data_IF_966484345216
#
_entry.id   IF_966484345216
#
_cell.length_a   1.000
_cell.length_b   1.000
_cell.length_c   1.000
_cell.angle_alpha   90.00
_cell.angle_beta   90.00
_cell.angle_gamma   90.00
#
_symmetry.space_group_name_H-M   'P 1'
#
loop_
_entity.id
_entity.type
_entity.pdbx_description
1 polymer ?
#
# COMPACT_ATOMS: atom_id res chain seq x y z
N UNK A 1 12.66 -7.22 -70.68
CA UNK A 1 11.58 -6.35 -69.25
C UNK A 1 11.30 -7.43 -68.13
N UNK A 2 12.29 -7.30 -67.25
CA UNK A 2 12.61 -8.12 -65.80
C UNK A 2 11.63 -7.46 -65.12
N UNK A 3 10.38 -7.97 -64.56
CA UNK A 3 9.88 -7.19 -63.26
C UNK A 3 10.38 -7.57 -61.67
N UNK A 4 11.33 -6.76 -61.21
CA UNK A 4 11.63 -7.20 -59.53
C UNK A 4 10.81 -7.13 -58.29
N UNK A 5 10.37 -8.28 -57.85
CA UNK A 5 9.33 -8.11 -57.12
C UNK A 5 9.93 -7.72 -55.91
N UNK A 6 9.95 -6.46 -55.08
CA UNK A 6 10.26 -6.21 -54.24
C UNK A 6 9.64 -6.88 -53.10
N UNK A 7 9.86 -7.50 -52.24
CA UNK A 7 9.08 -8.08 -50.64
C UNK A 7 9.43 -7.24 -49.75
N UNK A 8 8.64 -6.75 -49.51
CA UNK A 8 8.81 -5.89 -47.75
C UNK A 8 8.82 -7.03 -47.19
N UNK A 9 9.57 -6.93 -46.10
CA UNK A 9 9.73 -8.24 -45.28
C UNK A 9 8.95 -7.27 -43.93
N UNK A 10 7.75 -7.02 -43.63
CA UNK A 10 7.71 -6.07 -42.42
C UNK A 10 7.83 -7.30 -40.60
N UNK A 11 9.24 -6.86 -40.53
CA UNK A 11 9.51 -7.45 -39.32
C UNK A 11 8.20 -6.42 -38.16
N UNK A 12 7.12 -7.22 -37.17
CA UNK A 12 6.47 -6.63 -36.62
C UNK A 12 7.55 -6.78 -35.02
N UNK A 13 8.08 -5.73 -34.86
CA UNK A 13 8.32 -5.72 -33.17
C UNK A 13 7.33 -5.88 -32.60
N UNK A 14 7.10 -7.12 -31.44
CA UNK A 14 6.31 -7.45 -31.10
C UNK A 14 7.26 -6.28 -29.81
N UNK A 15 6.33 -5.23 -29.30
CA UNK A 15 6.51 -4.51 -28.28
C UNK A 15 6.24 -5.55 -27.21
N UNK A 16 6.73 -6.42 -26.42
CA UNK A 16 6.46 -6.97 -25.28
C UNK A 16 6.45 -6.24 -24.09
N UNK A 17 5.12 -5.69 -23.46
CA UNK A 17 4.78 -5.16 -22.25
C UNK A 17 5.05 -6.39 -21.40
N UNK A 18 4.97 -5.74 -19.67
CA UNK A 18 5.05 -6.15 -18.74
C UNK A 18 3.61 -7.25 -18.80
N UNK A 19 3.09 -7.69 -18.24
CA UNK A 19 1.94 -8.19 -17.94
C UNK A 19 1.00 -6.80 -17.06
N UNK A 20 -0.35 -6.47 -17.46
CA UNK A 20 -1.06 -5.40 -17.24
C UNK A 20 -1.53 -6.24 -15.51
N UNK A 21 -1.39 -5.54 -13.98
CA UNK A 21 -1.74 -5.51 -12.73
C UNK A 21 -3.22 -6.12 -13.25
N UNK A 22 -3.78 -7.53 -12.77
CA UNK A 22 -4.53 -8.17 -12.38
C UNK A 22 -5.82 -7.01 -11.26
N UNK A 23 -6.56 -7.02 -10.92
CA UNK A 23 -7.10 -6.44 -9.98
C UNK A 23 -7.37 -7.85 -9.05
N UNK A 24 -7.37 -7.28 -7.76
CA UNK A 24 -6.99 -8.25 -6.20
C UNK A 24 -8.59 -8.40 -6.57
N UNK A 25 -8.30 -10.10 -6.30
CA UNK A 25 -10.39 -10.71 -6.26
C UNK A 25 -10.82 -10.71 -4.83
N UNK A 26 -11.94 -10.41 -4.68
CA UNK A 26 -12.71 -11.12 -3.36
C UNK A 26 -12.11 -12.37 -2.72
N UNK A 27 -11.51 -12.80 -1.70
CA UNK A 27 -10.96 -13.83 -1.37
C UNK A 27 -9.81 -14.33 -1.09
N UNK A 28 -9.28 -13.24 -2.44
CA UNK A 28 -7.54 -13.74 -2.57
C UNK A 28 -6.59 -13.70 -1.34
N UNK A 29 -5.78 -14.19 -1.77
CA UNK A 29 -5.03 -14.85 -0.24
C UNK A 29 -3.29 -14.02 -1.34
N UNK A 30 -3.05 -12.78 -0.57
CA UNK A 30 -2.13 -11.88 -0.81
C UNK A 30 -0.98 -12.02 0.50
N UNK A 31 0.34 -11.86 -0.52
CA UNK A 31 1.52 -12.24 0.11
C UNK A 31 2.30 -10.64 -0.22
N UNK A 32 3.05 -9.83 0.92
CA UNK A 32 3.72 -9.34 0.62
C UNK A 32 5.08 -9.52 1.30
N UNK A 33 5.86 -9.64 0.11
CA UNK A 33 7.50 -10.16 0.63
C UNK A 33 8.26 -9.19 0.52
N UNK A 34 8.96 -8.61 1.04
CA UNK A 34 9.76 -7.56 1.59
C UNK A 34 10.97 -7.32 2.53
N UNK A 35 11.56 -6.13 2.84
CA UNK A 35 12.37 -5.69 3.57
C UNK A 35 11.72 -4.90 5.01
N UNK A 36 12.36 -4.31 5.61
CA UNK A 36 11.69 -2.87 6.31
C UNK A 36 10.91 -2.48 6.35
N UNK A 37 10.39 -1.91 5.18
CA UNK A 37 9.40 -1.10 4.74
C UNK A 37 7.61 -2.10 4.49
N UNK A 38 8.11 -3.19 3.86
CA UNK A 38 6.91 -4.48 4.19
C UNK A 38 7.24 -5.17 5.72
N UNK A 39 7.88 -5.26 6.71
CA UNK A 39 7.50 -5.27 7.86
C UNK A 39 7.05 -4.55 8.37
N UNK A 40 7.19 -3.38 8.69
CA UNK A 40 6.79 -2.22 9.19
C UNK A 40 4.95 -2.13 8.58
N UNK A 41 4.37 -2.93 7.52
CA UNK A 41 2.88 -3.12 6.97
C UNK A 41 1.94 -2.06 7.00
N UNK A 42 2.35 -0.55 7.17
CA UNK A 42 1.54 0.11 6.63
C UNK A 42 0.55 0.49 5.56
N UNK A 43 1.31 0.23 4.49
CA UNK A 43 0.70 0.15 3.04
C UNK A 43 0.17 -0.67 3.05
N UNK A 44 0.63 -1.73 3.66
CA UNK A 44 -0.44 -2.87 3.17
C UNK A 44 -1.79 -2.91 3.59
N UNK A 45 -2.15 -2.48 5.17
CA UNK A 45 -3.14 -2.30 5.91
C UNK A 45 -3.91 -0.82 5.43
N UNK A 46 -3.53 0.15 5.08
CA UNK A 46 -3.96 1.14 4.08
C UNK A 46 -4.24 0.24 2.56
N UNK A 47 -3.66 -0.67 2.02
CA UNK A 47 -4.29 -1.67 0.66
C UNK A 47 -5.11 -2.18 0.88
N UNK A 48 -5.22 -3.03 2.12
CA UNK A 48 -6.50 -3.48 2.96
C UNK A 48 -7.36 -2.69 2.75
N UNK A 49 -7.53 -1.15 3.39
CA UNK A 49 -8.84 -0.51 4.07
C UNK A 49 -9.32 -0.20 2.60
N UNK A 50 -8.24 0.18 1.57
CA UNK A 50 -8.68 0.47 -0.12
C UNK A 50 -9.63 -0.72 -0.46
N UNK A 51 -9.59 -1.66 -0.60
CA UNK A 51 -9.92 -2.73 -1.11
C UNK A 51 -10.98 -3.09 -0.11
N UNK A 52 -11.53 -3.25 0.84
CA UNK A 52 -12.55 -3.21 1.69
C UNK A 52 -13.64 -2.43 1.56
N UNK A 53 -13.02 -0.86 1.77
CA UNK A 53 -13.76 0.26 1.07
C UNK A 53 -14.50 0.44 -0.35
N UNK A 54 -14.08 -0.19 -1.22
CA UNK A 54 -14.08 -0.91 -2.49
C UNK A 54 -15.29 -1.96 -2.88
N UNK A 55 -15.44 -2.76 -1.89
CA UNK A 55 -16.22 -3.72 -1.97
C UNK A 55 -15.71 -5.24 -2.10
N UNK A 56 -14.01 -5.05 -2.38
CA UNK A 56 -13.28 -6.27 -1.74
C UNK A 56 -13.00 -7.18 -0.65
N UNK A 57 -13.93 -7.75 -0.78
CA UNK A 57 -13.69 -8.73 0.69
C UNK A 57 -13.13 -10.07 0.48
N UNK A 58 -12.90 -10.29 1.78
CA UNK A 58 -12.59 -11.79 2.22
C UNK A 58 -11.10 -11.95 2.12
N UNK A 59 -10.30 -10.72 1.87
CA UNK A 59 -9.05 -10.89 0.84
C UNK A 59 -8.08 -11.18 2.74
N UNK A 60 -6.76 -11.98 2.45
CA UNK A 60 -6.03 -12.07 3.32
C UNK A 60 -4.82 -11.49 2.91
N UNK A 61 -4.43 -10.55 3.57
CA UNK A 61 -3.24 -9.60 3.46
C UNK A 61 -2.19 -10.52 4.37
N UNK A 62 -1.32 -10.78 4.07
CA UNK A 62 -0.61 -10.77 4.60
C UNK A 62 1.14 -10.37 4.63
N UNK A 63 1.54 -10.42 5.40
CA UNK A 63 3.02 -9.93 5.99
C UNK A 63 4.17 -10.31 5.62
N UNK A 64 5.48 -10.23 5.17
CA UNK A 64 6.44 -11.37 5.34
C UNK A 64 7.57 -10.48 5.41
N UNK A 65 7.40 -9.41 5.09
CA UNK A 65 8.69 -8.21 5.21
C UNK A 65 9.35 -8.30 6.51
N UNK A 66 10.54 -8.34 6.71
CA UNK A 66 11.32 -8.30 7.49
C UNK A 66 12.70 -7.22 7.47
N UNK A 67 12.95 -6.81 8.57
CA UNK A 67 13.96 -5.28 8.66
C UNK A 67 15.35 -5.27 8.67
N UNK A 68 15.96 -4.88 7.81
CA UNK A 68 17.19 -5.11 7.25
C UNK A 68 17.32 -6.16 6.29
N UNK A 69 16.12 -6.82 5.40
CA UNK A 69 15.84 -7.32 4.91
C UNK A 69 16.40 -7.14 3.23
N UNK A 70 17.34 -8.32 2.15
CA UNK A 70 17.78 -8.34 0.96
C UNK A 70 16.89 -9.49 0.05
N UNK A 71 17.03 -9.11 -1.39
CA UNK A 71 16.60 -10.03 -1.91
C UNK A 71 17.26 -11.57 -2.07
N UNK A 72 18.63 -11.49 -1.41
CA UNK A 72 19.22 -12.58 -0.82
C UNK A 72 18.82 -13.28 0.49
N UNK A 73 18.32 -12.62 1.50
CA UNK A 73 17.56 -13.08 2.82
C UNK A 73 16.64 -13.35 2.24
N UNK A 74 15.95 -13.04 1.20
CA UNK A 74 14.04 -13.33 1.30
C UNK A 74 14.56 -14.91 0.71
N UNK A 75 15.41 -14.92 -0.26
CA UNK A 75 15.65 -16.33 -0.75
C UNK A 75 15.94 -17.30 0.06
N UNK A 76 16.65 -17.36 1.18
CA UNK A 76 16.72 -18.41 1.97
C UNK A 76 15.29 -18.59 2.90
N UNK A 77 14.69 -17.55 3.36
CA UNK A 77 13.30 -17.71 3.80
C UNK A 77 11.89 -17.94 3.30
N UNK A 78 12.45 -18.09 1.54
CA UNK A 78 10.75 -17.74 1.13
C UNK A 78 10.37 -18.94 1.14
N UNK A 79 10.68 -20.53 1.50
CA UNK A 79 9.96 -21.64 1.57
C UNK A 79 9.20 -21.83 2.78
N UNK A 80 9.55 -21.26 4.32
CA UNK A 80 9.12 -21.09 4.98
C UNK A 80 8.10 -20.00 5.54
N UNK A 81 8.48 -18.92 5.03
CA UNK A 81 7.79 -17.74 4.81
C UNK A 81 7.06 -16.85 4.38
N UNK A 82 6.89 -17.69 3.07
CA UNK A 82 6.24 -17.62 1.98
C UNK A 82 5.10 -19.06 1.52
N UNK A 83 6.24 -19.32 0.99
CA UNK A 83 5.40 -21.05 0.20
C UNK A 83 4.53 -21.94 1.22
N UNK A 84 5.16 -21.85 1.97
CA UNK A 84 4.20 -22.62 3.50
C UNK A 84 2.95 -21.85 3.73
N UNK A 85 2.77 -20.71 3.12
CA UNK A 85 2.02 -20.18 3.50
C UNK A 85 0.80 -20.02 2.23
N UNK A 86 0.98 -20.56 1.48
CA UNK A 86 0.15 -21.23 0.05
C UNK A 86 -0.39 -19.80 -0.33
N UNK A 87 -0.08 -18.56 -0.57
CA UNK A 87 -1.15 -17.64 -1.11
C UNK A 87 -0.65 -17.74 -2.20
N UNK A 88 -2.18 -17.10 -3.43
CA UNK A 88 -2.46 -17.22 -3.96
C UNK A 88 -1.47 -16.53 -5.13
N UNK A 89 -1.55 -15.01 -4.81
CA UNK A 89 -0.38 -13.76 -5.05
C UNK A 89 0.62 -13.45 -3.96
N UNK A 90 2.48 -13.32 -4.30
CA UNK A 90 3.03 -12.70 -3.87
C UNK A 90 4.03 -11.42 -4.63
N UNK A 91 3.47 -9.95 -3.69
CA UNK A 91 3.95 -8.77 -4.18
C UNK A 91 5.27 -8.93 -3.83
N UNK A 92 6.30 -8.81 -4.67
CA UNK A 92 7.58 -8.70 -3.59
C UNK A 92 8.20 -7.17 -4.05
N UNK A 93 9.21 -6.60 -2.68
CA UNK A 93 9.26 -5.20 -2.58
C UNK A 93 11.19 -5.47 -2.25
N UNK A 94 12.08 -5.52 -2.73
CA UNK A 94 13.15 -4.80 -1.94
C UNK A 94 14.23 -4.52 -3.18
N UNK A 95 15.48 -3.95 -2.83
CA UNK A 95 16.75 -3.23 -3.40
C UNK A 95 16.72 -2.23 -2.35
N UNK A 96 15.48 -1.84 -1.47
CA UNK A 96 16.65 -0.21 -0.44
C UNK A 96 17.71 -1.06 0.00
N UNK A 97 18.01 -2.33 0.77
CA UNK A 97 19.25 -2.68 1.52
C UNK A 97 20.20 -3.70 0.98
N UNK A 98 19.95 -4.19 -0.83
CA UNK A 98 20.77 -4.71 -2.05
C UNK A 98 21.19 -3.73 -2.69
N UNK A 99 21.20 -2.10 -2.88
CA UNK A 99 21.68 -1.45 -3.55
C UNK A 99 23.08 -0.89 -3.11
N UNK A 100 23.21 -1.46 -1.24
CA UNK A 100 24.35 -1.27 -0.60
C UNK A 100 24.22 0.25 -0.91
N UNK A 101 23.58 1.44 -0.33
CA UNK A 101 23.20 2.78 0.08
C UNK A 101 24.52 3.33 0.59
N UNK A 102 25.27 2.84 1.23
CA UNK A 102 26.80 3.45 1.46
C UNK A 102 27.84 3.29 1.00
N UNK A 103 27.60 2.69 -0.49
CA UNK A 103 28.94 3.08 -1.42
C UNK A 103 28.69 3.70 -2.34
N UNK A 104 27.58 4.74 -2.05
CA UNK A 104 27.22 5.90 -3.48
C UNK A 104 27.66 7.39 -2.52
N UNK A 105 28.71 7.35 -1.34
CA UNK A 105 29.13 7.91 -1.00
C UNK A 105 30.24 8.83 -1.46
N UNK A 106 30.83 7.80 -2.55
CA UNK A 106 31.98 8.17 -3.26
C UNK A 106 31.88 7.62 -4.61
N UNK A 107 32.78 8.19 -5.94
CA UNK A 107 33.00 7.13 -6.72
C UNK A 107 34.32 6.56 -7.03
N UNK A 108 34.74 5.94 -5.70
CA UNK A 108 35.91 5.03 -5.57
C UNK A 108 35.85 3.84 -6.83
N UNK A 109 36.92 2.78 -7.45
CA UNK A 109 36.93 1.86 -8.35
C UNK A 109 36.42 0.73 -7.32
N UNK A 110 36.75 0.63 -5.82
CA UNK A 110 35.96 -0.70 -5.08
C UNK A 110 34.51 -0.30 -5.50
N UNK A 111 34.16 1.03 -4.48
CA UNK A 111 32.97 1.28 -4.80
C UNK A 111 31.64 1.01 -5.70
N UNK A 112 32.33 1.49 -6.41
CA UNK A 112 31.77 1.24 -8.61
C UNK A 112 31.78 0.30 -8.65
N UNK A 113 32.91 -0.94 -8.32
CA UNK A 113 32.76 -2.24 -8.74
C UNK A 113 32.01 -3.18 -7.58
N UNK A 114 31.54 -2.94 -6.38
CA UNK A 114 31.17 -3.20 -5.08
C UNK A 114 29.41 -2.79 -5.66
N UNK A 115 28.91 -1.57 -6.42
CA UNK A 115 27.96 -1.25 -6.42
C UNK A 115 26.95 -2.42 -8.01
N UNK A 116 28.26 -2.70 -8.92
CA UNK A 116 27.90 -3.65 -9.33
C UNK A 116 27.49 -5.37 -9.70
N UNK A 117 28.76 -5.81 -8.14
CA UNK A 117 28.22 -6.91 -8.00
C UNK A 117 27.32 -6.91 -7.20
N UNK A 118 26.41 -5.79 -6.44
CA UNK A 118 25.62 -5.96 -5.37
C UNK A 118 24.28 -6.27 -6.66
N UNK A 119 24.22 -5.13 -7.59
CA UNK A 119 23.00 -5.55 -8.47
C UNK A 119 23.52 -6.67 -9.48
N UNK A 120 24.05 -7.14 -9.45
CA UNK A 120 24.34 -9.21 -9.77
C UNK A 120 23.68 -9.94 -8.95
N UNK A 121 24.29 -9.79 -7.82
CA UNK A 121 23.56 -10.61 -6.88
C UNK A 121 22.33 -10.40 -6.80
N UNK A 122 21.88 -9.28 -6.46
CA UNK A 122 20.21 -9.01 -6.31
C UNK A 122 19.18 -9.80 -7.51
N UNK A 123 19.64 -9.49 -8.92
CA UNK A 123 19.02 -10.03 -10.08
C UNK A 123 19.13 -11.33 -9.53
N UNK A 124 20.08 -12.02 -9.11
CA UNK A 124 20.40 -13.77 -9.78
C UNK A 124 19.60 -14.20 -8.43
N UNK A 125 19.21 -13.43 -7.03
CA UNK A 125 18.63 -13.63 -5.95
C UNK A 125 17.13 -13.57 -6.41
N UNK A 126 16.68 -12.38 -6.99
CA UNK A 126 15.19 -12.07 -7.47
C UNK A 126 14.94 -13.18 -8.58
N UNK A 127 15.69 -13.54 -9.63
CA UNK A 127 15.75 -14.54 -10.97
C UNK A 127 14.96 -15.94 -9.78
N UNK A 128 15.88 -16.43 -8.73
CA UNK A 128 15.52 -17.71 -7.94
C UNK A 128 14.62 -17.33 -7.06
N UNK A 129 14.26 -16.41 -6.84
CA UNK A 129 12.81 -15.81 -5.94
C UNK A 129 11.39 -16.15 -6.79
N UNK A 130 11.71 -15.88 -7.97
CA UNK A 130 10.31 -15.70 -9.12
C UNK A 130 10.31 -17.41 -9.82
N UNK A 131 11.39 -18.38 -10.02
CA UNK A 131 11.32 -19.70 -10.21
C UNK A 131 10.85 -20.35 -8.66
N UNK A 132 11.08 -20.15 -7.75
CA UNK A 132 10.57 -21.16 -6.68
C UNK A 132 9.29 -20.65 -6.41
N UNK A 133 8.39 -19.24 -6.78
CA UNK A 133 7.52 -19.06 -6.52
C UNK A 133 6.40 -19.62 -7.68
N UNK A 134 6.57 -19.81 -8.91
CA UNK A 134 6.35 -20.23 -10.09
C UNK A 134 6.09 -21.73 -10.19
N UNK A 135 7.07 -22.44 -9.63
CA UNK A 135 7.25 -23.49 -9.52
C UNK A 135 6.12 -24.41 -7.96
N UNK A 136 5.37 -23.77 -7.16
CA UNK A 136 5.23 -23.88 -5.94
C UNK A 136 3.46 -23.28 -6.66
N UNK A 137 3.01 -22.95 -7.95
CA UNK A 137 2.01 -22.33 -8.43
C UNK A 137 1.56 -21.09 -8.01
N UNK A 138 2.57 -20.34 -7.33
CA UNK A 138 2.35 -19.06 -6.80
C UNK A 138 2.33 -17.78 -8.22
N UNK A 139 1.59 -17.23 -7.84
CA UNK A 139 1.70 -16.01 -9.02
C UNK A 139 2.36 -14.69 -8.35
N UNK A 140 3.84 -14.52 -9.02
CA UNK A 140 4.72 -13.18 -8.37
C UNK A 140 4.12 -11.72 -9.08
N UNK A 141 4.07 -11.15 -8.70
CA UNK A 141 4.06 -9.85 -9.03
C UNK A 141 5.19 -9.00 -8.43
N UNK A 142 5.77 -8.12 -9.61
CA UNK A 142 7.07 -7.43 -8.82
C UNK A 142 6.89 -6.01 -8.75
N UNK A 143 7.47 -5.56 -7.74
CA UNK A 143 7.69 -3.71 -7.15
C UNK A 143 8.69 -3.65 -7.94
N UNK A 144 8.78 -2.13 -8.21
CA UNK A 144 9.79 -1.26 -8.37
C UNK A 144 10.12 -0.74 -6.70
N UNK A 145 11.20 -0.59 -6.17
CA UNK A 145 11.75 0.02 -4.56
C UNK A 145 10.98 1.26 -4.47
N UNK A 146 10.57 1.37 -3.45
CA UNK A 146 10.51 3.04 -3.11
C UNK A 146 11.64 3.17 -3.25
N UNK A 147 11.44 5.13 -3.28
CA UNK A 147 12.39 6.07 -3.75
C UNK A 147 13.10 6.04 -2.36
N UNK A 148 14.47 7.05 -1.98
CA UNK A 148 15.71 7.29 -1.24
C UNK A 148 15.18 8.94 -1.50
N UNK A 149 15.16 9.35 -0.33
CA UNK A 149 15.12 11.16 -0.18
C UNK A 149 16.12 11.88 -0.38
N UNK A 150 16.55 11.42 -1.46
CA UNK A 150 18.03 12.32 -2.03
C UNK A 150 17.98 13.85 -1.88
N UNK A 151 16.21 14.29 -2.34
CA UNK A 151 16.16 15.78 -2.72
C UNK A 151 16.06 16.56 -0.98
N UNK A 152 16.16 16.15 -0.18
CA UNK A 152 15.89 16.64 1.04
C UNK A 152 17.02 17.46 0.91
N UNK A 153 16.47 19.15 1.33
CA UNK A 153 17.80 20.56 1.57
C UNK A 153 18.72 20.16 2.60
N UNK A 154 18.06 20.09 3.57
CA UNK A 154 19.04 19.87 4.88
C UNK A 154 19.99 18.81 5.80
N UNK A 155 19.57 17.77 4.66
CA UNK A 155 20.67 16.43 5.08
C UNK A 155 21.84 16.08 5.09
N UNK A 156 22.93 15.98 6.22
CA UNK A 156 24.21 16.30 5.71
C UNK A 156 24.93 14.68 5.16
N UNK A 157 23.84 13.74 5.69
CA UNK A 157 24.29 12.23 5.79
C UNK A 157 23.04 11.38 4.38
N UNK A 158 23.17 12.48 3.25
CA UNK A 158 22.28 12.26 2.08
C UNK A 158 23.35 10.74 1.72
N UNK A 159 22.95 9.77 1.29
CA UNK A 159 24.03 9.00 0.22
C UNK A 159 23.73 9.04 -0.82
N UNK A 160 22.51 10.11 -1.85
CA UNK A 160 22.50 10.31 -3.20
C UNK A 160 22.77 9.12 -3.99
N UNK A 161 21.24 7.54 -3.08
CA UNK A 161 22.05 6.51 -4.27
C UNK A 161 20.47 6.09 -4.51
N UNK A 162 19.28 7.47 -4.82
CA UNK A 162 18.18 7.42 -5.71
C UNK A 162 18.00 7.20 -6.79
N UNK A 163 19.09 8.14 -7.43
CA UNK A 163 19.89 8.04 -8.87
C UNK A 163 21.23 8.55 -9.12
N UNK A 164 22.05 7.59 -8.94
CA UNK A 164 22.12 5.98 -9.65
C UNK A 164 21.96 5.15 -8.44
N UNK A 165 21.02 3.74 -8.86
CA UNK A 165 21.19 3.05 -7.75
C UNK A 165 20.37 2.37 -7.18
N UNK A 166 18.93 3.20 -6.64
CA UNK A 166 17.33 2.73 -6.77
C UNK A 166 17.06 2.62 -8.24
N UNK A 167 17.35 3.45 -8.81
CA UNK A 167 16.79 3.40 -10.07
C UNK A 167 17.23 2.52 -11.13
N UNK A 168 18.76 2.29 -10.91
CA UNK A 168 19.02 0.94 -11.65
C UNK A 168 18.37 -0.34 -11.10
N UNK A 169 18.01 -0.63 -9.87
CA UNK A 169 17.47 -1.76 -9.55
C UNK A 169 15.76 -2.18 -9.87
N UNK A 170 15.22 -0.12 -10.27
CA UNK A 170 14.06 -0.43 -10.54
C UNK A 170 13.83 -0.71 -12.34
N UNK A 171 14.80 -0.49 -13.12
CA UNK A 171 15.41 -1.11 -14.48
C UNK A 171 15.53 -2.87 -14.31
N UNK A 172 16.26 -3.22 -13.32
CA UNK A 172 16.49 -4.42 -12.95
C UNK A 172 14.89 -4.71 -13.19
N UNK A 173 14.19 -4.67 -12.28
CA UNK A 173 12.75 -5.04 -11.60
C UNK A 173 11.82 -5.24 -13.19
N UNK A 174 11.71 -3.99 -13.64
CA UNK A 174 11.17 -3.97 -15.27
C UNK A 174 11.78 -4.88 -16.38
N UNK A 175 12.81 -5.32 -16.43
CA UNK A 175 13.62 -5.92 -16.97
C UNK A 175 13.29 -7.56 -16.58
N UNK A 176 12.95 -8.21 -15.55
CA UNK A 176 12.89 -9.25 -15.10
C UNK A 176 11.37 -9.47 -15.38
N UNK A 177 10.34 -8.13 -15.05
CA UNK A 177 8.99 -8.05 -15.42
C UNK A 177 9.05 -8.83 -16.49
N UNK A 178 9.28 -7.97 -17.82
CA UNK A 178 9.37 -8.30 -18.80
C UNK A 178 9.69 -9.40 -19.62
N UNK A 179 11.13 -10.34 -18.74
CA UNK A 179 11.37 -11.10 -19.40
C UNK A 179 10.74 -12.62 -19.27
N UNK A 180 10.16 -12.58 -17.57
CA UNK A 180 9.62 -13.71 -17.25
C UNK A 180 7.79 -13.43 -17.22
N UNK A 181 7.07 -12.32 -18.45
CA UNK A 181 6.10 -11.86 -18.24
C UNK A 181 5.02 -11.57 -17.13
N UNK A 182 5.39 -10.85 -16.06
CA UNK A 182 5.07 -10.69 -14.40
C UNK A 182 4.05 -9.40 -14.73
N UNK A 183 3.47 -9.31 -13.60
CA UNK A 183 2.76 -8.04 -13.34
C UNK A 183 3.86 -7.39 -12.63
N UNK A 184 3.83 -5.82 -13.27
CA UNK A 184 4.27 -5.09 -12.33
C UNK A 184 3.88 -3.89 -11.57
N UNK A 185 4.25 -3.54 -10.65
CA UNK A 185 3.80 -2.07 -9.45
C UNK A 185 4.95 -1.48 -9.60
N UNK A 186 4.52 -0.15 -10.77
CA UNK A 186 5.63 0.53 -10.60
C UNK A 186 5.49 1.83 -8.68
N UNK A 187 6.50 1.97 -7.94
CA UNK A 187 6.81 2.90 -7.10
C UNK A 187 7.67 3.74 -7.23
N UNK A 188 8.85 3.49 -7.88
CA UNK A 188 10.06 4.21 -7.76
C UNK A 188 9.87 5.27 -8.52
N UNK A 189 9.59 5.54 -9.93
CA UNK A 189 9.62 6.79 -10.73
C UNK A 189 8.26 7.82 -9.78
N UNK A 190 7.22 7.08 -9.65
CA UNK A 190 6.33 8.08 -8.93
C UNK A 190 6.27 9.18 -7.89
N UNK A 191 7.12 7.67 -6.39
CA UNK A 191 7.84 8.12 -5.50
C UNK A 191 8.90 9.38 -5.95
N UNK A 192 9.67 8.97 -6.70
CA UNK A 192 11.28 9.93 -7.11
C UNK A 192 10.33 11.19 -7.70
N UNK A 193 9.27 11.47 -8.80
CA UNK A 193 8.93 12.20 -9.16
C UNK A 193 8.15 13.67 -7.91
N UNK A 194 7.28 12.55 -6.89
CA UNK A 194 7.19 13.54 -5.98
C UNK A 194 8.01 14.23 -4.94
N UNK A 195 9.15 13.82 -4.38
CA UNK A 195 9.98 13.73 -4.31
C UNK A 195 10.66 15.30 -4.65
N UNK A 196 11.13 15.34 -6.11
CA UNK A 196 11.82 15.55 -6.86
C UNK A 196 10.87 17.22 -6.59
N UNK A 197 9.33 17.24 -6.90
CA UNK A 197 8.42 18.33 -6.62
C UNK A 197 8.36 18.97 -5.54
N UNK A 198 8.70 18.38 -4.41
CA UNK A 198 8.10 18.85 -3.01
C UNK A 198 9.42 18.14 -2.38
N UNK A 199 10.35 19.11 -2.58
CA UNK A 199 11.71 19.04 -1.59
C UNK A 199 11.22 19.09 0.01
N UNK A 200 10.62 20.18 0.24
CA UNK A 200 10.01 20.28 1.14
C UNK A 200 9.19 19.54 1.87
N UNK A 201 8.36 18.98 1.50
CA UNK A 201 7.41 17.76 1.97
C UNK A 201 8.01 16.79 2.53
N UNK A 202 7.92 15.84 3.46
CA UNK A 202 8.56 14.35 4.06
C UNK A 202 7.45 13.65 3.53
N UNK A 203 7.94 12.80 2.52
CA UNK A 203 7.33 11.21 2.57
C UNK A 203 8.33 9.97 3.36
N UNK A 204 9.50 10.12 3.29
CA UNK A 204 10.23 9.58 4.22
C UNK A 204 10.77 10.21 5.50
N UNK A 205 11.11 9.48 6.41
CA UNK A 205 11.52 9.85 7.91
C UNK A 205 12.74 10.49 7.69
N UNK A 206 13.52 11.00 8.65
CA UNK A 206 14.95 11.69 9.04
C UNK A 206 15.95 10.50 8.56
N UNK A 207 16.04 9.31 8.62
CA UNK A 207 17.02 8.38 7.52
C UNK A 207 16.62 8.63 6.28
N UNK A 208 15.55 8.98 5.65
CA UNK A 208 14.97 9.38 4.16
C UNK A 208 14.98 8.03 3.29
N UNK A 209 14.72 7.06 4.59
CA UNK A 209 14.77 5.50 3.57
C UNK A 209 13.28 5.01 3.78
N UNK A 210 12.47 5.16 5.12
CA UNK A 210 11.42 4.65 5.34
C UNK A 210 10.38 5.58 5.27
N UNK A 211 9.14 5.05 4.61
CA UNK A 211 7.87 6.49 4.58
C UNK A 211 7.60 6.26 5.61
N UNK A 212 6.78 7.72 5.72
CA UNK A 212 6.31 8.15 6.93
C UNK A 212 4.71 7.31 6.60
N UNK A 213 3.96 8.07 7.71
CA UNK A 213 2.50 8.27 6.85
C UNK A 213 1.79 8.21 5.67
N UNK A 214 2.08 9.47 5.47
CA UNK A 214 1.78 10.06 4.08
C UNK A 214 2.29 9.07 3.24
N UNK A 215 3.75 8.63 2.75
CA UNK A 215 4.45 7.98 2.11
C UNK A 215 3.66 6.78 1.95
N UNK A 216 3.58 6.12 3.17
CA UNK A 216 2.79 4.74 3.08
C UNK A 216 1.41 4.70 2.63
N UNK A 217 0.95 5.67 2.76
CA UNK A 217 -0.52 5.60 2.03
C UNK A 217 -0.32 6.05 0.80
N UNK A 218 0.22 6.53 -0.01
CA UNK A 218 0.82 7.22 -1.32
C UNK A 218 0.76 5.72 -1.84
N UNK A 219 2.00 4.99 -1.02
CA UNK A 219 2.35 3.44 -1.91
C UNK A 219 0.81 2.28 -1.97
N UNK A 220 0.04 2.57 -0.95
CA UNK A 220 -1.08 2.08 -0.61
C UNK A 220 -1.97 2.72 -2.56
N UNK A 221 -1.96 3.82 -2.28
CA UNK A 221 -2.76 4.47 -3.61
C UNK A 221 -2.22 4.11 -4.83
N UNK A 222 -1.22 4.19 -5.10
CA UNK A 222 -0.32 3.68 -6.27
C UNK A 222 -0.39 2.27 -6.87
N UNK A 223 -0.48 1.09 -5.76
CA UNK A 223 -0.73 -0.24 -5.52
C UNK A 223 -2.26 -0.26 -5.99
N UNK A 224 -3.56 0.75 -5.43
CA UNK A 224 -4.74 0.90 -5.83
C UNK A 224 -4.85 0.91 -7.45
N UNK A 225 -4.06 2.04 -7.77
CA UNK A 225 -4.35 2.46 -9.08
C UNK A 225 -4.23 1.55 -10.05
N UNK A 226 -3.07 0.43 -9.44
CA UNK A 226 -2.27 0.09 -10.94
C UNK A 226 -3.23 -1.47 -10.55
N UNK A 227 -3.61 -1.92 -9.76
CA UNK A 227 -4.49 -2.78 -9.92
C UNK A 227 -6.31 -2.47 -10.35
N UNK A 228 -6.54 -0.96 -10.72
CA UNK A 228 -7.78 -0.84 -10.87
C UNK A 228 -8.74 -0.48 -10.22
N UNK A 229 -8.30 0.24 -9.13
CA UNK A 229 -9.20 0.46 -7.51
C UNK A 229 -9.31 2.21 -7.65
N UNK A 230 -8.43 2.09 -8.09
CA UNK A 230 -8.92 3.94 -8.13
C UNK A 230 -10.59 4.28 -9.15
N UNK A 231 -10.97 5.36 -8.36
CA UNK A 231 -12.08 5.96 -9.13
C UNK A 231 -13.22 6.71 -7.86
N UNK A 232 -13.66 7.25 -8.16
CA UNK A 232 -14.97 7.52 -7.24
C UNK A 232 -15.29 6.93 -6.35
N UNK A 233 -15.85 7.54 -4.83
CA UNK A 233 -16.89 6.52 -4.23
C UNK A 233 -18.27 6.91 -5.17
N UNK A 234 -18.76 7.53 -5.24
CA UNK A 234 -19.68 7.68 -6.25
C UNK A 234 -20.04 8.98 -7.29
N UNK A 235 -20.72 8.48 -8.21
CA UNK A 235 -21.07 9.78 -9.27
C UNK A 235 -22.76 9.71 -9.73
N UNK A 236 -23.49 10.51 -9.04
CA UNK A 236 -24.92 10.70 -9.01
C UNK A 236 -25.40 11.46 -9.52
N UNK A 237 -26.30 11.03 -10.14
CA UNK A 237 -27.20 12.63 -11.41
C UNK A 237 -28.81 12.02 -11.16
N UNK A 238 -28.99 13.33 -10.77
CA UNK A 238 -31.08 12.77 -10.00
C UNK A 238 -31.45 14.08 -10.82
N UNK A 239 -32.08 13.92 -12.24
CA UNK A 239 -32.98 14.81 -12.63
C UNK A 239 -34.24 14.88 -12.13
N UNK A 240 -35.13 16.21 -11.78
CA UNK A 240 -36.15 16.10 -11.56
C UNK A 240 -37.45 15.40 -12.19
N UNK A 241 -37.15 15.35 -13.66
CA UNK A 241 -37.83 15.03 -14.45
C UNK A 241 -36.83 14.05 -15.56
N UNK A 242 -36.77 12.76 -15.93
CA UNK A 242 -35.64 11.98 -16.26
C UNK A 242 -35.29 10.78 -15.72
N UNK A 243 -34.46 10.34 -16.17
CA UNK A 243 -33.74 9.16 -15.97
C UNK A 243 -32.58 9.26 -14.89
N UNK A 244 -32.29 8.48 -13.64
CA UNK A 244 -31.27 9.02 -12.97
C UNK A 244 -30.51 8.31 -13.80
N UNK A 245 -28.81 9.11 -13.05
CA UNK A 245 -27.56 8.11 -13.49
C UNK A 245 -26.74 7.81 -12.80
N UNK A 246 -26.07 6.77 -12.14
CA UNK A 246 -25.27 6.44 -10.74
C UNK A 246 -24.15 5.65 -11.00
N UNK A 247 -23.42 5.79 -10.96
CA UNK A 247 -22.11 4.95 -10.64
C UNK A 247 -21.97 4.69 -9.37
N UNK A 248 -21.73 3.31 -9.08
CA UNK A 248 -21.06 3.15 -6.94
C UNK A 248 -22.35 3.75 -6.68
N UNK A 249 -23.19 3.34 -6.93
CA UNK A 249 -24.19 3.67 -6.14
C UNK A 249 -25.74 3.04 -6.37
N UNK A 250 -26.25 2.64 -5.09
CA UNK A 250 -27.82 2.54 -6.15
C UNK A 250 -28.83 3.48 -5.44
N UNK A 251 -29.89 4.16 -6.08
CA UNK A 251 -30.66 4.58 -5.51
C UNK A 251 -32.05 4.12 -5.88
N UNK A 252 -32.74 4.04 -4.66
CA UNK A 252 -33.91 3.93 -4.26
C UNK A 252 -35.30 4.65 -3.94
N UNK A 253 -36.72 4.55 -4.09
CA UNK A 253 -37.71 5.24 -3.36
C UNK A 253 -37.60 6.49 -3.70
N UNK A 254 -37.32 7.13 -4.49
CA UNK A 254 -36.67 8.39 -5.51
C UNK A 254 -38.51 9.02 -5.46
N UNK A 255 -38.63 10.35 -5.23
CA UNK A 255 -39.60 11.10 -5.22
C UNK A 255 -38.80 12.51 -5.37
N UNK A 256 -39.79 13.09 -6.58
CA UNK A 256 -39.44 14.18 -7.49
C UNK A 256 -40.12 15.02 -7.14
N UNK A 257 -40.36 16.32 -7.18
CA UNK A 257 -40.84 18.24 -7.23
C UNK A 257 -39.45 18.90 -7.22
N UNK A 258 -40.83 19.77 -8.68
CA UNK A 258 -39.28 21.08 -8.40
C UNK A 258 -38.95 22.15 -7.27
N UNK A 259 -39.41 21.88 -6.00
CA UNK A 259 -38.56 21.79 -4.90
C UNK A 259 -38.54 20.91 -3.66
N UNK A 260 -38.40 19.48 -3.75
CA UNK A 260 -38.40 18.60 -3.20
C UNK A 260 -37.90 17.74 -3.78
N UNK A 261 -36.66 17.13 -3.46
CA UNK A 261 -35.89 15.73 -3.79
C UNK A 261 -36.18 14.62 -3.13
N UNK A 262 -36.28 13.56 -2.90
CA UNK A 262 -36.06 12.45 -1.29
C UNK A 262 -35.70 11.00 -2.27
N UNK A 263 -34.86 10.58 -1.71
CA UNK A 263 -34.31 8.88 -2.13
C UNK A 263 -33.51 8.34 -0.79
N UNK A 264 -33.33 6.77 -1.22
CA UNK A 264 -32.97 6.24 -0.18
C UNK A 264 -31.04 6.43 -1.38
N UNK A 265 -30.16 6.25 -0.77
CA UNK A 265 -28.73 6.49 -1.06
C UNK A 265 -27.90 5.67 -0.89
N UNK A 266 -27.82 4.27 -1.50
CA UNK A 266 -26.58 2.95 -0.91
C UNK A 266 -25.30 3.40 -1.91
N UNK A 267 -24.30 3.85 -1.31
CA UNK A 267 -23.28 3.55 -1.84
C UNK A 267 -22.91 2.30 -1.79
N UNK A 268 -21.59 1.48 -2.72
CA UNK A 268 -21.29 0.63 -2.71
C UNK A 268 -19.42 0.66 -2.50
N UNK A 269 -19.06 1.73 -2.10
CA UNK A 269 -17.91 2.30 -1.48
C UNK A 269 -18.13 3.40 -0.70
N UNK A 270 -16.98 3.21 0.17
CA UNK A 270 -16.65 4.01 1.25
C UNK A 270 -15.38 4.97 0.89
N UNK A 271 -15.76 6.68 1.46
CA UNK A 271 -14.23 6.90 1.29
C UNK A 271 -13.43 6.57 2.25
N UNK A 272 -12.50 7.03 2.30
CA UNK A 272 -10.94 6.69 3.51
C UNK A 272 -10.54 8.05 4.02
N UNK A 273 -10.77 7.88 5.17
CA UNK A 273 -10.52 9.06 6.16
C UNK A 273 -9.04 9.73 6.09
N UNK A 274 -9.03 10.74 5.85
CA UNK A 274 -7.73 11.75 6.39
C UNK A 274 -7.65 12.79 6.88
N UNK A 275 -8.41 12.24 8.22
CA UNK A 275 -8.47 13.70 9.10
C UNK A 275 -7.91 12.74 10.37
N UNK A 276 -7.26 11.76 10.45
CA UNK A 276 -7.09 10.75 11.59
C UNK A 276 -5.80 11.74 12.10
N UNK A 277 -6.08 11.70 13.77
CA UNK A 277 -4.33 12.75 14.76
C UNK A 277 -4.32 11.24 15.29
N UNK A 278 -2.66 11.22 15.19
CA UNK A 278 -1.67 10.86 16.06
C UNK A 278 -0.84 11.50 16.60
N UNK A 279 -0.99 12.11 18.32
CA UNK A 279 -0.60 12.37 19.45
C UNK A 279 -0.73 14.16 18.64
N UNK A 280 -2.48 14.22 18.64
CA UNK A 280 -2.61 15.38 18.07
C UNK A 280 -2.75 16.02 16.73
N UNK A 281 -1.58 15.50 15.96
CA UNK A 281 -0.48 15.72 14.73
C UNK A 281 -1.33 14.94 13.57
N UNK A 282 -2.03 15.94 12.43
CA UNK A 282 -2.96 15.54 11.24
C UNK A 282 -1.65 14.91 10.55
N UNK A 283 -1.71 13.14 10.19
CA UNK A 283 -0.55 12.31 9.53
C UNK A 283 -0.74 12.67 8.48
N UNK A 284 -1.80 13.32 7.67
CA UNK A 284 -2.00 13.15 6.48
C UNK A 284 -1.72 14.86 5.74
N UNK A 285 -1.60 15.34 6.74
CA UNK A 285 -1.57 17.05 6.16
C UNK A 285 -1.30 17.41 4.66
N UNK A 286 -0.32 16.93 4.64
CA UNK A 286 0.65 17.23 2.87
C UNK A 286 0.03 16.37 1.59
N UNK A 287 -0.87 15.42 2.39
CA UNK A 287 -1.18 14.17 1.41
C UNK A 287 -1.81 14.86 0.15
N UNK A 288 -2.79 15.97 -0.18
CA UNK A 288 -2.99 16.39 -1.42
C UNK A 288 -2.31 16.77 -1.98
N UNK A 289 -1.60 17.58 -1.65
CA UNK A 289 -0.08 18.11 -2.49
C UNK A 289 0.66 17.43 -2.52
N UNK A 290 0.85 16.47 -2.64
CA UNK A 290 2.01 15.04 -2.80
C UNK A 290 1.18 14.49 -4.03
N UNK A 291 -0.02 13.78 -3.53
CA UNK A 291 -0.91 13.00 -4.31
C UNK A 291 -2.49 13.42 -4.01
N UNK A 292 -2.71 13.75 -5.25
CA UNK A 292 -4.50 14.27 -5.52
C UNK A 292 -5.60 13.26 -5.22
N UNK A 293 -5.32 12.58 -3.74
CA UNK A 293 -6.01 11.51 -3.18
C UNK A 293 -7.39 11.71 -3.15
N UNK A 294 -7.94 12.67 -2.66
CA UNK A 294 -9.60 12.99 -2.93
C UNK A 294 -9.86 12.72 -4.35
N UNK A 295 -9.30 13.61 -5.17
CA UNK A 295 -9.87 13.19 -6.63
C UNK A 295 -9.66 12.14 -6.93
N UNK A 296 -8.87 11.35 -6.85
CA UNK A 296 -8.33 9.93 -7.34
C UNK A 296 -9.04 8.69 -6.73
N UNK A 297 -9.49 9.02 -5.11
CA UNK A 297 -10.30 7.47 -4.74
C UNK A 297 -11.32 8.32 -3.69
N UNK A 298 -11.61 9.67 -3.38
CA UNK A 298 -12.61 9.73 -1.94
C UNK A 298 -13.59 10.53 -2.93
N UNK A 299 -13.49 11.22 -4.04
CA UNK A 299 -14.68 11.97 -4.87
C UNK A 299 -16.22 10.97 -4.62
N UNK A 300 -17.11 11.59 -3.81
CA UNK A 300 -18.51 11.26 -4.13
C UNK A 300 -19.42 12.50 -4.70
N UNK A 301 -19.77 12.70 -5.83
CA UNK A 301 -20.70 13.42 -6.13
C UNK A 301 -21.95 12.94 -6.38
N UNK A 302 -23.17 14.48 -5.97
CA UNK A 302 -24.38 14.29 -6.29
C UNK A 302 -24.78 15.34 -6.68
N UNK A 303 -25.28 15.15 -8.32
CA UNK A 303 -26.31 16.33 -9.15
C UNK A 303 -27.43 15.93 -8.90
N UNK A 304 -28.10 17.08 -8.38
CA UNK A 304 -29.48 17.14 -8.61
C UNK A 304 -29.79 18.42 -9.61
N UNK A 305 -30.77 17.48 -10.95
CA UNK A 305 -30.81 19.18 -12.04
C UNK A 305 -32.06 19.51 -12.42
N UNK A 306 -32.61 19.98 -12.48
CA UNK A 306 -33.71 20.78 -13.15
C UNK A 306 -35.02 20.98 -11.83
N UNK A 307 -34.11 21.79 -10.43
CA UNK A 307 -34.84 22.12 -9.25
C UNK A 307 -34.95 23.45 -10.05
N UNK A 308 -35.99 24.05 -9.08
CA UNK A 308 -36.98 25.62 -8.87
C UNK A 308 -35.26 26.57 -8.46
N UNK A 309 -35.15 27.73 -8.91
CA UNK A 309 -34.19 28.45 -8.46
C UNK A 309 -34.57 28.78 -6.94
N UNK A 310 -33.92 28.75 -6.20
CA UNK A 310 -33.10 29.17 -4.57
C UNK A 310 -32.52 28.19 -4.26
N UNK A 311 -32.36 28.33 -2.96
CA UNK A 311 -31.73 27.56 -1.80
C UNK A 311 -32.45 26.09 -1.57
N UNK A 312 -31.72 25.48 -0.82
CA UNK A 312 -32.38 23.87 -1.04
C UNK A 312 -31.45 23.22 0.77
N UNK A 313 -31.86 22.96 1.83
CA UNK A 313 -31.40 22.43 2.81
C UNK A 313 -31.00 20.62 2.28
N UNK A 314 -29.74 20.60 2.26
CA UNK A 314 -29.42 18.99 2.05
C UNK A 314 -29.41 18.24 3.57
N UNK A 315 -30.17 17.05 3.43
CA UNK A 315 -30.29 15.98 4.65
C UNK A 315 -29.50 14.77 4.68
N UNK A 316 -28.98 14.01 5.40
CA UNK A 316 -29.25 12.78 5.49
C UNK A 316 -30.01 12.21 6.39
N UNK A 317 -30.64 11.20 6.50
CA UNK A 317 -31.70 10.99 7.31
C UNK A 317 -32.09 12.35 8.03
N UNK A 318 -32.31 12.50 9.17
CA UNK A 318 -32.73 14.15 9.87
C UNK A 318 -31.56 14.90 9.90
N UNK A 319 -30.33 14.46 9.90
CA UNK A 319 -29.37 15.45 9.95
C UNK A 319 -28.49 16.38 8.63
N UNK A 320 -29.04 17.51 8.55
CA UNK A 320 -28.98 18.83 7.57
C UNK A 320 -26.70 18.76 7.78
N UNK A 321 -26.84 18.43 6.24
CA UNK A 321 -25.40 18.53 5.77
C UNK A 321 -25.15 20.01 5.29
N UNK A 322 -25.97 20.69 5.17
CA UNK A 322 -25.66 22.11 4.70
C UNK A 322 -26.85 22.66 4.10
N UNK A 323 -27.03 23.86 3.72
CA UNK A 323 -27.67 25.05 2.07
C UNK A 323 -26.79 24.77 0.96
N UNK A 324 -27.31 24.45 -0.43
CA UNK A 324 -27.25 24.74 -1.07
C UNK A 324 -27.65 25.20 -2.47
N UNK A 325 -27.55 26.54 -2.87
CA UNK A 325 -28.76 26.92 -4.62
C UNK A 325 -28.44 25.48 -5.23
N UNK A 326 -29.72 25.80 -6.21
CA UNK A 326 -30.33 25.09 -6.93
C UNK A 326 -29.15 25.04 -8.54
N UNK A 327 -28.33 25.74 -8.46
CA UNK A 327 -26.88 26.06 -9.32
C UNK A 327 -25.98 25.02 -8.76
N UNK A 328 -25.54 25.29 -7.64
CA UNK A 328 -24.56 24.24 -6.62
C UNK A 328 -24.72 23.03 -7.35
N UNK A 329 -26.24 22.60 -6.84
CA UNK A 329 -26.91 21.08 -6.82
C UNK A 329 -26.75 20.81 -8.07
N UNK A 330 -26.71 21.47 -9.26
CA UNK A 330 -26.64 21.26 -10.76
C UNK A 330 -25.35 20.78 -11.20
N UNK A 331 -24.88 21.75 -10.40
CA UNK A 331 -23.10 21.74 -10.88
C UNK A 331 -22.41 20.30 -9.88
N UNK A 332 -22.90 19.80 -9.21
CA UNK A 332 -22.85 18.74 -8.17
C UNK A 332 -22.03 19.05 -6.75
N UNK A 333 -22.44 18.61 -5.68
CA UNK A 333 -22.01 18.61 -4.73
C UNK A 333 -21.09 17.39 -3.97
N UNK A 334 -20.13 17.38 -3.37
CA UNK A 334 -18.96 16.24 -2.87
C UNK A 334 -19.50 15.93 -1.27
N UNK A 335 -20.38 14.85 -1.78
CA UNK A 335 -21.01 14.08 -0.36
C UNK A 335 -19.79 13.46 1.09
N UNK A 336 -18.56 13.08 0.05
CA UNK A 336 -17.25 13.00 0.71
C UNK A 336 -16.63 13.97 2.05
N UNK A 337 -17.58 15.31 1.28
CA UNK A 337 -16.89 16.19 2.16
C UNK A 337 -17.65 16.66 3.54
N UNK A 338 -19.18 15.92 3.64
CA UNK A 338 -19.83 16.53 4.33
C UNK A 338 -20.19 15.57 5.38
N UNK A 339 -20.76 16.05 6.48
CA UNK A 339 -20.90 15.18 7.58
C UNK A 339 -22.14 14.49 7.21
N UNK A 340 -21.66 12.82 6.40
CA UNK A 340 -22.51 12.40 6.05
C UNK A 340 -22.80 11.05 7.07
N UNK A 341 -23.42 9.91 7.43
CA UNK A 341 -23.44 8.62 8.32
C UNK A 341 -22.16 7.87 7.90
N UNK A 342 -21.87 7.73 6.21
CA UNK A 342 -20.53 7.40 6.55
C UNK A 342 -19.18 8.36 6.61
N UNK A 343 -18.90 9.62 6.59
CA UNK A 343 -17.84 9.99 7.07
C UNK A 343 -17.62 9.25 8.69
N UNK A 344 -18.52 8.95 9.28
CA UNK A 344 -18.43 8.12 10.76
C UNK A 344 -17.64 6.67 10.62
N UNK A 345 -18.37 5.85 9.35
CA UNK A 345 -17.85 4.60 8.71
C UNK A 345 -16.62 5.55 8.24
N UNK A 346 -16.08 6.31 7.69
CA UNK A 346 -14.57 6.34 7.48
C UNK A 346 -13.58 6.56 8.38
N UNK A 347 -13.91 6.97 9.23
CA UNK A 347 -13.11 7.16 10.59
C UNK A 347 -12.74 6.28 11.48
N UNK A 348 -14.08 5.27 11.73
CA UNK A 348 -13.94 3.76 12.23
C UNK A 348 -13.17 3.01 11.60
N UNK A 349 -13.39 2.87 10.05
CA UNK A 349 -12.56 1.99 8.94
C UNK A 349 -11.19 2.42 9.62
N UNK A 350 -10.81 3.59 9.42
CA UNK A 350 -9.36 4.05 9.20
C UNK A 350 -8.35 3.72 10.75
N UNK A 351 -9.68 3.91 11.59
CA UNK A 351 -9.19 3.59 13.15
C UNK A 351 -8.50 1.60 13.15
N UNK A 352 -9.82 1.01 12.76
CA UNK A 352 -9.52 -0.26 12.28
C UNK A 352 -8.65 -1.31 11.40
N UNK A 353 -8.12 -0.12 10.30
CA UNK A 353 -7.13 -0.60 9.30
C UNK A 353 -5.63 -0.07 10.22
N UNK A 354 -5.65 0.98 11.18
CA UNK A 354 -4.62 1.52 12.21
C UNK A 354 -4.53 -0.02 13.16
N UNK A 355 -5.46 -0.58 13.59
CA UNK A 355 -5.09 -1.49 14.39
C UNK A 355 -4.66 -2.77 13.51
N UNK A 356 -5.47 -3.44 12.92
CA UNK A 356 -5.01 -4.27 11.79
C UNK A 356 -3.25 -3.94 11.07
N UNK A 357 -2.81 -2.77 10.90
CA UNK A 357 -1.47 -2.60 10.90
C UNK A 357 -0.62 -2.84 12.07
N UNK A 358 -0.89 -2.65 13.14
CA UNK A 358 -0.41 -2.93 14.46
C UNK A 358 -0.50 -4.04 14.92
N UNK A 359 -1.54 -4.96 14.88
CA UNK A 359 -1.45 -6.47 14.51
C UNK A 359 -0.63 -7.55 13.93
N UNK A 360 -0.72 -6.86 12.75
CA UNK A 360 0.50 -7.71 11.40
C UNK A 360 2.03 -7.30 11.67
N UNK A 361 2.28 -6.03 12.64
CA UNK A 361 3.92 -5.80 12.28
C UNK A 361 4.41 -7.03 13.40
N UNK A 362 3.47 -7.51 14.28
CA UNK A 362 4.19 -8.07 15.93
C UNK A 362 4.93 -8.84 15.47
N UNK A 363 3.92 -9.84 14.71
CA UNK A 363 4.23 -11.39 15.18
C UNK A 363 5.34 -11.50 13.66
N UNK A 364 5.76 -10.44 12.99
CA UNK A 364 7.42 -10.70 12.17
C UNK A 364 8.68 -10.11 13.14
N UNK A 365 8.04 -9.22 13.66
CA UNK A 365 9.42 -9.49 15.22
C UNK A 365 9.62 -10.56 15.83
N UNK A 366 9.00 -11.45 15.95
CA UNK A 366 9.15 -13.01 16.40
C UNK A 366 10.00 -13.55 15.10
N UNK A 367 9.41 -13.29 14.24
CA UNK A 367 10.66 -14.09 13.00
C UNK A 367 11.87 -13.95 12.64
N UNK A 368 11.66 -12.52 12.61
CA UNK A 368 13.00 -12.03 12.32
C UNK A 368 13.90 -12.57 13.77
N UNK A 369 13.77 -12.76 14.67
CA UNK A 369 14.66 -13.14 15.63
C UNK A 369 15.36 -14.58 15.36
N UNK A 370 14.25 -15.03 14.88
CA UNK A 370 14.16 -17.03 14.85
C UNK A 370 14.95 -16.71 13.43
N UNK A 371 15.39 -16.02 12.32
CA UNK A 371 15.91 -16.19 11.60
C UNK A 371 17.43 -15.67 11.74
N UNK A 372 17.87 -14.51 13.02
CA UNK A 372 19.36 -14.52 12.99
C UNK A 372 20.11 -15.35 14.08
N UNK A 373 19.22 -16.64 14.61
CA UNK A 373 19.76 -17.92 14.62
C UNK A 373 19.86 -18.90 13.82
N UNK A 374 18.59 -18.83 12.79
CA UNK A 374 18.62 -19.66 11.69
C UNK A 374 19.82 -20.50 10.87
N UNK A 375 20.59 -20.21 11.10
CA UNK A 375 22.67 -20.63 11.02
C UNK A 375 22.65 -22.16 11.40
N UNK A 376 21.64 -22.22 12.83
CA UNK A 376 22.07 -23.37 13.88
C UNK A 376 23.71 -23.23 14.78
N UNK A 377 24.20 -22.07 14.48
CA UNK A 377 25.59 -21.99 15.22
C UNK A 377 25.29 -21.50 16.91
N UNK A 378 24.12 -21.47 17.03
CA UNK A 378 23.66 -20.95 18.00
C UNK A 378 22.86 -21.72 18.73
N UNK A 379 22.71 -23.20 18.08
CA UNK A 379 21.48 -24.57 18.75
C UNK A 379 20.67 -24.51 17.36
N UNK A 380 19.22 -25.61 17.16
CA UNK A 380 18.33 -25.17 16.49
C UNK A 380 17.10 -25.50 17.09
N UNK A 381 16.61 -24.66 18.04
CA UNK A 381 15.54 -24.41 18.76
C UNK A 381 14.22 -24.92 17.86
N UNK A 382 13.62 -25.69 18.41
CA UNK A 382 12.22 -25.49 18.00
C UNK A 382 11.69 -24.23 18.04
N UNK A 383 10.64 -23.74 16.89
CA UNK A 383 10.13 -22.40 16.99
C UNK A 383 9.22 -22.02 18.04
N UNK A 384 8.66 -23.16 18.39
CA UNK A 384 7.82 -22.75 19.85
C UNK A 384 8.12 -23.05 21.20
N UNK A 385 9.49 -23.50 21.37
CA UNK A 385 10.17 -23.10 22.32
C UNK A 385 10.99 -21.50 22.24
N UNK A 386 10.12 -20.82 23.10
CA UNK A 386 10.51 -19.51 23.01
C UNK A 386 11.89 -19.60 24.46
N UNK A 387 11.70 -20.10 25.18
CA UNK A 387 12.82 -20.14 26.16
C UNK A 387 14.61 -20.70 25.77
N UNK A 388 14.30 -21.84 24.54
CA UNK A 388 15.48 -22.53 23.81
C UNK A 388 15.67 -21.15 22.81
N UNK A 389 14.72 -20.43 22.16
CA UNK A 389 15.28 -19.51 21.35
C UNK A 389 15.78 -18.16 21.82
N UNK A 390 15.34 -18.14 23.01
CA UNK A 390 15.64 -16.66 23.72
C UNK A 390 17.17 -16.87 24.01
N UNK A 391 17.69 -17.99 24.97
CA UNK A 391 18.53 -18.56 25.01
C UNK A 391 19.99 -18.45 23.92
N UNK A 392 19.30 -19.11 22.72
CA UNK A 392 20.33 -19.08 21.43
C UNK A 392 20.01 -17.52 20.88
N UNK A 393 19.42 -16.59 21.27
CA UNK A 393 19.34 -15.21 20.96
C UNK A 393 20.70 -14.26 21.81
N UNK A 394 20.47 -14.65 23.01
CA UNK A 394 21.32 -14.00 23.63
C UNK A 394 22.78 -14.69 23.31
N UNK A 395 23.30 -15.60 23.53
CA UNK A 395 24.40 -16.38 22.62
C UNK A 395 24.94 -15.55 21.21
N UNK A 396 23.80 -15.62 20.60
CA UNK A 396 23.83 -14.76 19.34
C UNK A 396 24.46 -12.96 19.60
N UNK A 397 23.89 -12.44 20.34
CA UNK A 397 23.80 -10.82 20.93
C UNK A 397 24.70 -11.06 21.53
N UNK A 398 25.77 -12.12 22.31
CA UNK A 398 27.15 -11.92 22.87
C UNK A 398 28.19 -11.86 22.02
N UNK A 399 28.04 -13.01 21.00
CA UNK A 399 28.89 -12.87 19.60
C UNK A 399 29.07 -11.76 19.14
N UNK A 400 28.25 -10.62 19.27
CA UNK A 400 28.96 -9.53 18.81
C UNK A 400 29.39 -8.12 19.59
N UNK A 401 30.80 -7.91 19.37
CA UNK A 401 31.30 -6.70 20.21
C UNK A 401 30.62 -5.51 20.74
N UNK A 402 31.10 -5.19 22.23
CA UNK A 402 30.30 -4.43 23.02
C UNK A 402 30.04 -2.51 21.53
N UNK A 403 30.68 -2.42 21.10
CA UNK A 403 30.80 -1.29 20.35
C UNK A 403 30.64 -1.79 19.08
N UNK A 404 30.11 -2.75 18.57
CA UNK A 404 29.08 -2.69 17.39
C UNK A 404 27.82 -1.92 17.12
N UNK A 405 27.91 -1.14 16.39
CA UNK A 405 26.79 0.12 15.71
C UNK A 405 24.90 -0.33 15.87
N UNK A 406 24.81 -1.72 16.24
CA UNK A 406 23.51 -2.13 16.17
C UNK A 406 22.98 -2.89 17.47
N UNK A 407 24.07 -2.94 18.14
CA UNK A 407 23.83 -3.53 19.63
C UNK A 407 23.12 -2.87 20.17
N UNK A 408 22.33 -2.09 20.54
CA UNK A 408 21.45 -1.50 21.12
C UNK A 408 20.46 -1.66 20.19
N UNK A 409 19.95 -1.93 19.20
CA UNK A 409 18.55 -1.98 18.32
C UNK A 409 18.69 -3.15 18.79
N UNK A 410 19.45 -4.00 18.36
CA UNK A 410 18.92 -6.07 18.47
C UNK A 410 19.09 -5.83 19.84
N UNK A 411 19.70 -6.03 20.97
CA UNK A 411 19.29 -5.83 22.20
C UNK A 411 18.10 -5.62 22.54
N UNK A 412 17.19 -4.79 22.27
CA UNK A 412 16.02 -4.18 22.18
C UNK A 412 14.62 -5.52 21.54
N UNK A 413 15.26 -5.40 20.01
CA UNK A 413 14.93 -6.72 19.42
C UNK A 413 14.67 -8.26 19.79
N UNK A 414 15.97 -8.54 20.66
CA UNK A 414 16.02 -9.96 21.65
C UNK A 414 14.80 -9.93 22.93
N UNK A 415 15.23 -8.60 23.44
CA UNK A 415 14.11 -8.25 24.98
C UNK A 415 12.72 -8.16 24.37
N UNK A 416 12.69 -7.67 23.26
CA UNK A 416 11.09 -7.58 22.98
C UNK A 416 10.85 -9.40 22.38
N UNK A 417 11.56 -9.72 21.53
CA UNK A 417 11.41 -11.44 21.69
C UNK A 417 10.72 -11.91 22.91
N UNK A 418 11.61 -12.01 23.71
CA UNK A 418 11.39 -12.68 24.90
C UNK A 418 9.99 -12.42 25.77
N UNK A 419 9.84 -11.04 25.71
CA UNK A 419 8.80 -10.69 26.55
C UNK A 419 7.32 -11.42 25.45
N UNK A 420 7.22 -11.10 24.08
CA UNK A 420 6.70 -11.35 23.44
C UNK A 420 6.21 -12.51 22.65
N UNK A 421 7.38 -13.41 22.50
CA UNK A 421 7.14 -14.83 22.13
C UNK A 421 6.00 -15.23 22.33
N UNK A 422 5.84 -15.71 24.28
CA UNK A 422 4.71 -16.34 24.96
C UNK A 422 3.61 -16.19 24.44
N UNK A 423 3.02 -14.53 23.73
CA UNK A 423 2.15 -14.65 23.50
C UNK A 423 1.88 -14.62 21.76
N UNK A 424 2.45 -15.20 20.94
CA UNK A 424 2.44 -15.11 19.57
C UNK A 424 0.98 -15.63 18.95
N UNK A 425 0.72 -17.35 19.66
CA UNK A 425 -0.79 -17.88 19.38
C UNK A 425 -1.92 -16.17 19.59
N UNK A 426 -1.98 -15.88 20.84
CA UNK A 426 -2.63 -14.65 20.72
C UNK A 426 -2.71 -13.04 19.87
N UNK A 427 -1.45 -13.34 19.74
CA UNK A 427 -1.18 -12.36 18.57
C UNK A 427 -1.62 -12.16 16.98
N UNK A 428 -1.42 -13.99 17.12
CA UNK A 428 -2.10 -14.21 15.43
C UNK A 428 -3.65 -14.40 15.64
N UNK A 429 -4.70 -14.46 16.55
CA UNK A 429 -5.74 -14.26 16.84
C UNK A 429 -6.07 -13.00 16.50
N UNK A 430 -5.27 -11.98 17.24
CA UNK A 430 -5.34 -10.63 17.37
C UNK A 430 -5.54 -9.78 15.64
N UNK A 431 -4.31 -10.63 15.13
CA UNK A 431 -4.23 -10.23 13.73
C UNK A 431 -5.67 -10.49 12.68
N UNK A 432 -6.30 -11.95 12.73
CA UNK A 432 -7.62 -12.61 12.41
C UNK A 432 -8.70 -11.57 12.94
N UNK A 433 -8.75 -11.25 13.98
CA UNK A 433 -9.89 -10.22 14.71
C UNK A 433 -9.41 -8.87 14.11
N UNK A 434 -8.58 -8.16 13.93
CA UNK A 434 -7.95 -6.91 13.46
C UNK A 434 -8.35 -6.83 11.50
N UNK A 435 -8.29 -7.47 11.40
CA UNK A 435 -8.69 -8.20 9.80
C UNK A 435 -10.49 -8.10 9.51
N UNK A 436 -10.81 -8.90 10.03
CA UNK A 436 -12.65 -9.15 10.02
C UNK A 436 -12.72 -7.50 10.62
N UNK A 437 -12.76 -6.96 11.89
CA UNK A 437 -13.38 -5.98 12.12
C UNK A 437 -12.92 -4.88 11.28
N UNK A 438 -11.47 -4.83 10.42
CA UNK A 438 -11.69 -3.74 8.90
C UNK A 438 -12.50 -4.13 8.30
N UNK A 439 -12.58 -5.15 7.85
CA UNK A 439 -13.58 -5.63 6.31
C UNK A 439 -15.25 -5.27 6.84
N UNK A 440 -15.40 -5.38 8.32
CA UNK A 440 -16.70 -5.09 8.67
C UNK A 440 -16.79 -3.21 8.88
N UNK A 441 -15.99 -2.53 8.99
CA UNK A 441 -16.31 -1.40 9.80
C UNK A 441 -15.84 -0.27 7.88
N UNK A 442 -15.34 -0.88 7.22
CA UNK A 442 -14.71 -0.70 5.94
C UNK A 442 -16.04 -0.24 4.64
N UNK A 443 -17.27 -0.90 5.13
CA UNK A 443 -18.22 -1.20 4.26
C UNK A 443 -19.46 0.06 4.74
N UNK A 444 -19.92 0.35 3.85
CA UNK A 444 -20.90 2.12 3.54
C UNK A 444 -21.81 1.40 4.37
N UNK A 445 -22.55 2.24 4.76
CA UNK A 445 -23.78 2.33 5.36
C UNK A 445 -25.26 3.22 4.09
N UNK A 446 -26.61 2.63 4.25
CA UNK A 446 -27.16 3.59 3.24
C UNK A 446 -27.85 4.29 4.27
N UNK A 447 -28.36 5.30 3.33
CA UNK A 447 -29.35 6.59 4.10
C UNK A 447 -30.20 7.09 3.31
N UNK A 448 -31.06 8.27 3.98
CA UNK A 448 -32.23 8.69 3.18
C UNK A 448 -31.85 10.22 3.23
N UNK A 449 -31.42 10.83 1.19
CA UNK A 449 -30.78 11.83 0.97
C UNK A 449 -32.26 12.74 1.01
N UNK A 450 -32.39 14.08 1.49
CA UNK A 450 -33.56 14.91 1.67
C UNK A 450 -33.27 16.33 1.07
N UNK A 451 -33.59 16.60 -0.34
CA UNK A 451 -33.30 17.74 -0.46
C UNK A 451 -34.70 18.56 -0.69
N UNK A 452 -34.47 19.81 0.20
CA UNK A 452 -36.03 20.83 -0.08
C UNK A 452 -35.82 22.15 -0.06
N UNK A 453 -36.58 22.84 -0.54
CA UNK A 453 -36.34 24.09 -0.91
C UNK A 453 -36.56 25.08 0.28
N UNK A 454 -35.40 25.52 0.79
CA UNK A 454 -35.55 26.85 2.20
C UNK A 454 -36.87 27.52 2.14
N UNK A 455 -37.41 28.36 3.24
CA UNK A 455 -38.20 29.08 3.02
C UNK A 455 -37.65 30.51 2.60
#
# INVERSE_FOLDING_TARGET
MKKWSILLMLTAFAVILSAAVQPVKPGEKVLFFGDSITHGGRYIAFFQLILDSRGITGTDMMNAGISGGSATGGLRRIQHDVIARKPDRVFILFGMNDVGRWRYKTDSPQNLQNRKNRLETYTASQKKIIAMLKAAGITPVLMTPTAYDQYQKDETDNLRCNEPGLSDVADIVRKLAKEENLELIELHPYMTDMLKKHPDLQLCGKDLVHPIHVGHLVMAALLAEQTGLAGPVADVTIPVSGKVQSRFAAISGLKTAPDRVQFRYEPERLAVDLSIKIYNVEIFKNLETIYPFHEKMNRETLRVTGLADGNYSVKADDKELGIFSAAQLNSGIDLGKLETPNRARSIQAMKSAWAFYNASSKPRGLVQCRLLIASGKYGTPAPGDHQAVGEALDKWLADHKPDWPYRKYYTTVVNNYKKNAPQEAAMEADLIRAGKKLQEDARPVSYTVTIEKTR
#
